data_IF_918227871517
#
_entry.id   IF_918227871517
#
_cell.length_a   1.000
_cell.length_b   1.000
_cell.length_c   1.000
_cell.angle_alpha   90.00
_cell.angle_beta   90.00
_cell.angle_gamma   90.00
#
_symmetry.space_group_name_H-M   'P 1'
#
loop_
_entity.id
_entity.type
_entity.pdbx_description
1 polymer ?
#
# COMPACT_ATOMS: atom_id res chain seq x y z
N UNK A 1 -10.04 -10.06 -18.33
CA UNK A 1 -10.11 -9.77 -17.37
C UNK A 1 -9.26 -8.88 -16.65
N UNK A 2 -9.07 -7.74 -15.93
CA UNK A 2 -7.94 -6.96 -15.48
C UNK A 2 -7.43 -7.76 -14.29
N UNK A 3 -6.37 -8.72 -14.30
CA UNK A 3 -5.65 -9.05 -12.76
C UNK A 3 -5.58 -7.60 -11.84
N UNK A 4 -5.85 -8.01 -10.96
CA UNK A 4 -6.14 -7.06 -10.02
C UNK A 4 -4.63 -7.15 -9.41
N UNK A 5 -4.11 -5.84 -9.49
CA UNK A 5 -2.59 -5.79 -8.49
C UNK A 5 -2.62 -6.30 -7.38
N UNK A 6 -1.19 -7.14 -7.25
CA UNK A 6 -0.53 -7.78 -6.08
C UNK A 6 -0.25 -6.35 -5.09
N UNK A 7 0.54 -5.46 -5.26
CA UNK A 7 1.34 -4.29 -5.04
C UNK A 7 0.80 -3.47 -5.63
N UNK A 8 1.76 -2.36 -5.13
CA UNK A 8 1.45 -0.91 -5.61
C UNK A 8 2.81 0.14 -5.40
N UNK A 9 3.09 0.84 -6.19
CA UNK A 9 4.35 1.73 -5.85
C UNK A 9 3.34 3.20 -6.08
N UNK A 10 3.70 3.71 -4.48
CA UNK A 10 2.94 5.00 -4.38
C UNK A 10 3.66 6.28 -4.58
N UNK A 11 3.75 7.17 -4.69
CA UNK A 11 4.46 8.37 -4.84
C UNK A 11 3.85 9.70 -4.46
N UNK A 12 4.44 10.46 -3.16
CA UNK A 12 3.67 11.79 -3.04
C UNK A 12 3.51 12.78 -4.14
N UNK A 13 2.50 13.34 -4.74
CA UNK A 13 2.59 13.94 -6.23
C UNK A 13 2.04 15.45 -5.55
N UNK A 14 2.73 16.44 -6.29
CA UNK A 14 2.11 17.97 -6.28
C UNK A 14 2.22 18.24 -7.46
N UNK A 15 1.35 19.56 -7.96
CA UNK A 15 1.44 19.77 -9.27
C UNK A 15 0.95 21.25 -9.23
N UNK A 16 1.88 21.86 -9.94
CA UNK A 16 2.12 23.22 -10.39
C UNK A 16 1.03 23.55 -11.22
N UNK A 17 0.09 23.15 -11.78
CA UNK A 17 -1.17 22.87 -13.00
C UNK A 17 -2.04 22.71 -12.67
N UNK A 18 -3.27 23.40 -12.81
CA UNK A 18 -4.64 22.98 -11.84
C UNK A 18 -5.05 22.06 -12.50
N UNK A 19 -5.40 21.09 -12.27
CA UNK A 19 -6.18 19.80 -12.96
C UNK A 19 -7.08 19.32 -11.91
N UNK A 20 -8.21 18.50 -12.44
CA UNK A 20 -9.10 17.56 -11.74
C UNK A 20 -8.83 15.79 -11.93
N UNK A 21 -8.55 15.73 -11.15
CA UNK A 21 -8.70 13.76 -11.23
C UNK A 21 -9.92 13.66 -10.25
N UNK A 22 -10.43 12.28 -11.06
CA UNK A 22 -11.44 11.34 -9.89
C UNK A 22 -10.79 10.56 -9.08
N UNK A 23 -10.40 10.84 -7.54
CA UNK A 23 -9.93 9.51 -6.80
C UNK A 23 -10.55 8.30 -7.41
N UNK A 24 -10.01 7.12 -7.55
CA UNK A 24 -10.22 5.25 -7.73
C UNK A 24 -10.90 4.76 -6.37
N UNK A 25 -10.46 5.91 -5.18
CA UNK A 25 -10.35 5.23 -3.76
C UNK A 25 -12.03 5.30 -3.40
N UNK A 26 -12.31 6.93 -3.65
CA UNK A 26 -13.74 7.17 -3.42
C UNK A 26 -14.42 7.81 -3.92
N UNK A 27 -13.63 7.90 -5.46
CA UNK A 27 -15.32 8.45 -6.22
C UNK A 27 -15.17 10.00 -6.35
N UNK A 28 -14.39 10.81 -5.61
CA UNK A 28 -14.75 11.78 -5.15
C UNK A 28 -13.56 12.84 -6.02
N UNK A 29 -13.79 14.10 -6.70
CA UNK A 29 -13.10 14.61 -7.30
C UNK A 29 -11.99 15.35 -6.46
N UNK A 30 -10.59 15.29 -7.27
CA UNK A 30 -9.32 15.64 -6.75
C UNK A 30 -8.60 16.86 -7.40
N UNK A 31 -8.19 18.01 -6.77
CA UNK A 31 -7.44 19.05 -7.24
C UNK A 31 -5.89 18.45 -7.02
N UNK A 32 -5.44 18.67 -8.45
CA UNK A 32 -4.00 18.09 -8.40
C UNK A 32 -2.73 19.07 -7.53
N UNK A 33 -3.27 20.37 -7.28
CA UNK A 33 -2.84 20.91 -6.44
C UNK A 33 -2.97 20.89 -4.50
N UNK A 34 -3.56 20.40 -4.66
CA UNK A 34 -3.93 19.61 -2.94
C UNK A 34 -2.91 18.12 -3.33
N UNK A 35 -2.55 18.38 -1.20
CA UNK A 35 -1.88 17.23 -1.37
C UNK A 35 -2.34 15.98 -1.75
N UNK A 36 -2.00 15.01 -3.16
CA UNK A 36 -2.38 13.54 -3.18
C UNK A 36 -1.13 12.67 -3.79
N UNK A 37 -1.72 11.44 -3.88
CA UNK A 37 -0.67 10.39 -4.15
C UNK A 37 -0.72 9.62 -5.44
N UNK A 38 0.34 9.52 -5.96
CA UNK A 38 0.21 8.55 -7.13
C UNK A 38 0.38 7.52 -7.14
N UNK A 39 -0.20 6.58 -7.72
CA UNK A 39 -0.45 5.12 -7.69
C UNK A 39 -0.16 4.79 -8.98
N UNK A 40 0.55 3.59 -8.83
CA UNK A 40 1.05 2.74 -9.59
C UNK A 40 1.01 1.19 -9.60
N UNK A 41 0.23 0.70 -10.82
CA UNK A 41 -0.25 -0.70 -10.65
C UNK A 41 0.97 -1.56 -11.00
N UNK A 42 1.10 -2.67 -10.33
CA UNK A 42 2.34 -3.88 -10.38
C UNK A 42 2.43 -3.86 -11.58
N UNK A 43 4.00 -3.74 -12.12
CA UNK A 43 4.17 -3.46 -13.65
C UNK A 43 3.98 -2.93 -14.85
N UNK A 44 2.89 -2.02 -14.06
CA UNK A 44 2.55 -1.08 -15.26
C UNK A 44 2.77 0.57 -14.57
N UNK A 45 3.94 1.19 -14.66
CA UNK A 45 3.83 3.10 -14.82
C UNK A 45 3.46 3.96 -15.35
N UNK A 46 2.57 3.39 -16.26
CA UNK A 46 1.73 4.41 -17.50
C UNK A 46 -0.01 4.64 -16.68
N UNK A 47 -0.36 3.65 -16.08
CA UNK A 47 -1.51 3.63 -15.53
C UNK A 47 -1.55 4.24 -14.32
N UNK A 48 -0.50 5.51 -14.32
CA UNK A 48 -0.60 6.29 -12.67
C UNK A 48 -2.25 6.74 -12.03
N UNK A 49 -2.40 6.52 -11.40
CA UNK A 49 -3.99 7.36 -11.01
C UNK A 49 -3.12 8.31 -9.57
N UNK A 50 -4.18 9.51 -9.82
CA UNK A 50 -3.82 10.41 -9.09
C UNK A 50 -4.99 9.84 -7.77
N UNK A 51 -4.99 9.71 -6.06
CA UNK A 51 -5.29 9.62 -5.28
C UNK A 51 -5.44 10.39 -4.11
N UNK A 52 -6.80 10.73 -3.28
CA UNK A 52 -6.31 11.46 -2.20
C UNK A 52 -5.50 11.05 -1.33
N UNK A 53 -4.48 11.68 -0.34
CA UNK A 53 -3.25 10.96 0.51
C UNK A 53 -4.63 10.33 1.44
N UNK A 54 -5.40 10.72 2.22
CA UNK A 54 -6.00 10.17 3.36
C UNK A 54 -7.18 9.12 2.77
N UNK A 55 -7.25 9.15 1.47
CA UNK A 55 -8.19 7.30 1.03
C UNK A 55 -6.68 6.37 0.89
N UNK A 56 -5.45 7.05 0.66
CA UNK A 56 -4.55 6.09 0.48
C UNK A 56 -4.21 5.19 1.97
N UNK A 57 -4.04 6.43 2.90
CA UNK A 57 -3.77 5.98 4.17
C UNK A 57 -5.32 4.99 4.98
N UNK A 58 -6.19 5.43 4.30
CA UNK A 58 -6.90 4.61 5.11
C UNK A 58 -7.04 2.98 4.41
N UNK A 59 -6.91 3.41 3.33
CA UNK A 59 -6.93 1.56 2.75
C UNK A 59 -5.79 1.05 3.01
N UNK A 60 -4.06 1.75 3.37
CA UNK A 60 -3.38 1.12 3.73
C UNK A 60 -3.65 0.37 5.15
N UNK A 61 -4.34 0.92 5.84
CA UNK A 61 -4.39 0.43 7.24
C UNK A 61 -5.90 -0.51 7.10
N UNK A 62 -6.40 -0.71 6.37
CA UNK A 62 -7.12 -1.85 6.03
C UNK A 62 -6.46 -2.56 5.20
N UNK A 63 -4.94 -2.49 5.20
CA UNK A 63 -4.28 -3.77 4.42
C UNK A 63 -4.55 -3.80 2.78
N UNK A 64 -5.28 -2.42 2.09
CA UNK A 64 -5.32 -3.25 0.68
C UNK A 64 -4.69 -2.88 -0.25
N UNK A 65 -4.24 -1.41 -0.21
CA UNK A 65 -2.99 -1.23 -0.48
C UNK A 65 -1.24 -1.44 -0.69
N UNK A 66 -1.16 -2.39 -0.50
CA UNK A 66 0.27 -2.62 -0.18
C UNK A 66 1.20 -2.73 -1.25
N UNK A 67 2.48 -2.37 -0.73
CA UNK A 67 3.38 -1.92 -1.41
C UNK A 67 4.45 -3.62 -1.51
N UNK A 68 5.46 -3.66 -2.78
CA UNK A 68 5.85 -4.57 -3.25
C UNK A 68 6.87 -5.26 -1.95
N UNK A 69 7.27 -4.30 -1.57
CA UNK A 69 8.36 -4.99 0.04
C UNK A 69 6.94 -5.96 0.48
N UNK A 70 5.99 -5.12 1.16
CA UNK A 70 4.75 -5.44 2.04
C UNK A 70 4.02 -6.62 1.49
N UNK A 71 3.83 -6.75 0.10
CA UNK A 71 3.35 -7.99 -0.80
C UNK A 71 4.34 -9.46 -0.57
N UNK A 72 5.76 -9.25 -0.68
CA UNK A 72 6.79 -10.08 -0.81
C UNK A 72 6.80 -10.34 0.85
N UNK A 73 6.42 -9.67 2.24
CA UNK A 73 6.49 -10.35 3.13
C UNK A 73 5.38 -10.68 3.42
N UNK A 74 4.16 -10.46 2.94
CA UNK A 74 3.23 -11.78 3.32
C UNK A 74 3.23 -13.11 2.75
N UNK A 75 3.62 -13.09 1.29
CA UNK A 75 4.16 -14.61 1.19
C UNK A 75 4.96 -15.66 2.42
N UNK A 76 5.87 -14.90 3.07
CA UNK A 76 6.65 -15.80 3.87
C UNK A 76 6.20 -15.72 5.00
N UNK A 77 6.09 -16.90 5.65
CA UNK A 77 6.05 -17.23 6.68
C UNK A 77 6.50 -16.26 7.78
N UNK A 78 6.12 -15.48 8.81
CA UNK A 78 6.71 -14.81 9.51
C UNK A 78 7.72 -15.38 10.73
N UNK A 79 9.32 -14.90 9.94
CA UNK A 79 10.08 -15.51 10.92
C UNK A 79 10.11 -14.84 12.74
N UNK A 80 9.38 -13.37 12.72
CA UNK A 80 9.80 -12.69 13.94
C UNK A 80 8.31 -14.40 14.81
N UNK A 81 7.14 -15.00 14.05
CA UNK A 81 6.45 -15.34 15.04
C UNK A 81 7.04 -16.87 15.47
N UNK A 82 7.75 -17.14 14.04
CA UNK A 82 8.72 -18.78 14.64
C UNK A 82 10.14 -18.47 16.05
N UNK A 83 10.51 -17.36 15.94
CA UNK A 83 11.45 -16.93 16.52
C UNK A 83 10.80 -16.77 18.12
N UNK A 84 9.89 -16.05 18.55
CA UNK A 84 9.27 -15.72 19.41
C UNK A 84 8.46 -17.30 20.01
N UNK A 85 8.22 -17.99 19.15
CA UNK A 85 7.80 -19.46 19.46
C UNK A 85 8.69 -20.49 20.22
N UNK A 86 9.53 -20.24 19.80
CA UNK A 86 11.16 -20.42 20.09
C UNK A 86 11.40 -20.53 21.18
N UNK A 87 11.58 -18.96 21.81
CA UNK A 87 11.74 -18.55 23.12
C UNK A 87 11.24 -18.98 23.96
N UNK A 88 9.75 -18.86 23.38
CA UNK A 88 8.91 -19.64 24.43
C UNK A 88 9.40 -21.14 24.79
N UNK A 89 9.72 -21.95 24.25
CA UNK A 89 9.86 -23.06 24.16
C UNK A 89 11.40 -23.75 24.68
N UNK A 90 12.04 -22.90 25.04
CA UNK A 90 13.41 -23.11 25.32
C UNK A 90 12.96 -22.44 27.21
N UNK A 91 11.83 -20.97 27.21
CA UNK A 91 11.68 -21.05 28.69
C UNK A 91 11.11 -22.29 29.57
N UNK A 92 10.16 -22.59 28.60
CA UNK A 92 9.46 -23.98 29.06
C UNK A 92 10.69 -25.06 29.58
N UNK A 93 11.48 -25.13 28.98
CA UNK A 93 12.77 -26.04 29.45
C UNK A 93 13.68 -25.55 30.61
N UNK A 94 13.24 -24.50 30.95
CA UNK A 94 14.31 -23.74 31.75
C UNK A 94 13.62 -23.53 33.07
N UNK A 95 12.37 -24.42 32.83
CA UNK A 95 11.38 -24.23 34.50
C UNK A 95 11.23 -25.57 34.57
#
# INVERSE_FOLDING_TARGET
MADQPRWWEMRPAESMQPKTYTCPLCQRRLFSMAPNTLLFPEGDRERRRHAHTECVAAHRQAGKLLTKSEWERSLRPPRAAKRSWLRWLRRADQA
#
